data_IF_683441446644
#
_entry.id   IF_683441446644
#
_cell.length_a   1.000
_cell.length_b   1.000
_cell.length_c   1.000
_cell.angle_alpha   90.00
_cell.angle_beta   90.00
_cell.angle_gamma   90.00
#
_symmetry.space_group_name_H-M   'P 1'
#
loop_
_entity.id
_entity.type
_entity.pdbx_description
1 polymer ?
#
# COMPACT_ATOMS: atom_id res chain seq x y z
N UNK A 1 -14.09 -83.84 -5.01
CA UNK A 1 -15.33 -83.07 -5.63
C UNK A 1 -14.71 -81.56 -5.67
N UNK A 2 -14.24 -80.68 -6.17
CA UNK A 2 -13.42 -79.32 -5.51
C UNK A 2 -13.92 -78.22 -6.62
N UNK A 3 -15.38 -77.62 -5.65
CA UNK A 3 -16.23 -76.06 -6.69
C UNK A 3 -15.03 -75.23 -6.10
N UNK A 4 -14.58 -74.69 -7.40
CA UNK A 4 -14.06 -73.22 -7.85
C UNK A 4 -14.83 -72.37 -7.11
N UNK A 5 -15.04 -71.43 -6.12
CA UNK A 5 -15.66 -70.32 -5.72
C UNK A 5 -14.92 -69.07 -6.49
N UNK A 6 -15.31 -68.12 -8.03
CA UNK A 6 -14.47 -67.09 -8.58
C UNK A 6 -15.26 -66.21 -7.83
N UNK A 7 -14.68 -65.40 -7.37
CA UNK A 7 -14.52 -64.18 -6.33
C UNK A 7 -14.24 -62.64 -7.33
N UNK A 8 -15.35 -62.43 -8.14
CA UNK A 8 -15.14 -61.29 -9.13
C UNK A 8 -14.76 -60.27 -7.94
N UNK A 9 -13.65 -59.26 -7.68
CA UNK A 9 -13.30 -58.15 -7.21
C UNK A 9 -14.06 -56.93 -8.31
N UNK A 10 -15.06 -56.34 -7.91
CA UNK A 10 -15.30 -55.10 -8.99
C UNK A 10 -15.18 -53.91 -7.95
N UNK A 11 -13.90 -53.67 -8.37
CA UNK A 11 -13.58 -52.49 -8.65
C UNK A 11 -14.28 -51.04 -8.33
N UNK A 12 -15.18 -50.89 -7.46
CA UNK A 12 -15.23 -49.25 -7.34
C UNK A 12 -14.33 -47.89 -7.14
N UNK A 13 -14.17 -47.40 -8.62
CA UNK A 13 -13.75 -45.86 -8.76
C UNK A 13 -14.80 -45.39 -8.08
N UNK A 14 -14.21 -44.77 -7.08
CA UNK A 14 -14.89 -43.50 -6.35
C UNK A 14 -14.27 -42.51 -6.97
N UNK A 15 -14.88 -41.74 -8.33
CA UNK A 15 -14.74 -40.54 -8.51
C UNK A 15 -14.86 -39.42 -7.55
N UNK A 16 -13.81 -39.07 -7.33
CA UNK A 16 -13.85 -38.08 -6.00
C UNK A 16 -14.02 -36.22 -7.09
N UNK A 17 -15.23 -35.89 -6.89
CA UNK A 17 -15.70 -34.59 -7.60
C UNK A 17 -14.91 -33.66 -6.57
N UNK A 18 -13.63 -33.45 -6.89
CA UNK A 18 -13.26 -31.92 -6.64
C UNK A 18 -13.67 -30.75 -6.71
N UNK A 19 -14.51 -30.36 -5.57
CA UNK A 19 -15.30 -28.59 -5.83
C UNK A 19 -14.00 -27.86 -5.54
N UNK A 20 -13.36 -27.50 -6.60
CA UNK A 20 -12.59 -26.28 -6.90
C UNK A 20 -13.63 -25.17 -6.62
N UNK A 21 -13.33 -24.55 -5.09
CA UNK A 21 -13.88 -23.49 -4.35
C UNK A 21 -13.47 -22.14 -5.60
N UNK A 22 -13.86 -21.37 -5.77
CA UNK A 22 -13.22 -20.52 -6.67
C UNK A 22 -12.26 -19.55 -5.50
N UNK A 23 -11.17 -19.31 -5.61
CA UNK A 23 -10.43 -18.68 -4.56
C UNK A 23 -11.06 -17.08 -5.35
N UNK A 24 -11.57 -16.07 -4.19
CA UNK A 24 -11.73 -14.94 -4.96
C UNK A 24 -10.52 -14.09 -4.64
N UNK A 25 -10.31 -14.37 -5.83
CA UNK A 25 -8.89 -13.55 -6.93
C UNK A 25 -9.31 -11.68 -5.87
N UNK A 26 -9.01 -11.55 -4.69
CA UNK A 26 -8.76 -10.19 -4.65
C UNK A 26 -7.30 -9.35 -5.03
N UNK A 27 -7.99 -8.73 -5.96
CA UNK A 27 -7.29 -7.79 -7.28
C UNK A 27 -6.21 -7.47 -6.44
N UNK A 28 -5.20 -8.33 -7.02
CA UNK A 28 -3.26 -7.66 -6.30
C UNK A 28 -3.71 -6.01 -6.91
N UNK A 29 -3.03 -5.53 -6.34
CA UNK A 29 -2.31 -3.74 -6.41
C UNK A 29 -1.69 -4.20 -7.24
N UNK A 30 -1.51 -3.05 -8.27
CA UNK A 30 -0.02 -3.18 -9.94
C UNK A 30 1.27 -3.22 -8.56
N UNK A 31 2.30 -3.43 -9.23
CA UNK A 31 3.82 -3.39 -8.74
C UNK A 31 3.98 -1.55 -8.84
N UNK A 32 4.77 -1.59 -7.87
CA UNK A 32 5.73 0.05 -7.61
C UNK A 32 6.22 0.22 -8.87
N UNK A 33 6.86 -0.88 -9.86
CA UNK A 33 7.69 -0.50 -11.19
C UNK A 33 6.67 -0.39 -12.38
N UNK A 34 5.33 -1.13 -12.44
CA UNK A 34 5.21 -0.95 -13.61
C UNK A 34 3.96 0.35 -12.77
N UNK A 35 3.29 0.65 -12.16
CA UNK A 35 3.18 2.12 -12.22
C UNK A 35 3.93 3.25 -12.00
N UNK A 36 5.10 3.48 -11.82
CA UNK A 36 5.91 4.12 -12.14
C UNK A 36 6.46 4.57 -13.13
N UNK A 37 6.76 3.40 -14.61
CA UNK A 37 6.96 3.34 -15.45
C UNK A 37 5.45 3.95 -16.46
N UNK A 38 4.43 3.95 -15.96
CA UNK A 38 3.24 4.34 -16.26
C UNK A 38 3.55 6.12 -15.88
N UNK A 39 3.29 6.49 -14.83
CA UNK A 39 3.61 7.77 -14.23
C UNK A 39 4.78 8.41 -15.18
N UNK A 40 5.37 8.41 -14.71
CA UNK A 40 6.32 8.79 -16.43
C UNK A 40 6.36 9.19 -17.89
N UNK A 41 5.64 7.87 -17.86
CA UNK A 41 5.04 8.45 -19.43
C UNK A 41 3.76 9.06 -19.69
N UNK A 42 2.80 9.73 -18.65
CA UNK A 42 2.10 10.10 -18.73
C UNK A 42 2.22 11.57 -18.09
N UNK A 43 3.16 11.70 -17.05
CA UNK A 43 3.55 13.12 -16.51
C UNK A 43 4.83 13.76 -17.42
N UNK A 44 5.79 12.84 -18.02
CA UNK A 44 6.63 12.74 -18.27
C UNK A 44 7.80 13.83 -17.80
N UNK A 45 8.07 13.38 -16.16
CA UNK A 45 8.79 13.69 -15.49
C UNK A 45 8.77 12.74 -14.42
N UNK A 46 10.56 12.51 -13.63
CA UNK A 46 10.60 11.42 -13.03
C UNK A 46 9.65 11.61 -11.38
N UNK A 47 9.04 10.56 -11.14
CA UNK A 47 8.43 10.82 -10.07
C UNK A 47 8.77 8.89 -9.88
N UNK A 48 8.57 9.33 -8.30
CA UNK A 48 9.47 7.84 -7.78
C UNK A 48 8.64 7.11 -6.75
N UNK A 49 8.20 6.08 -7.47
CA UNK A 49 6.75 5.38 -6.75
C UNK A 49 7.72 4.69 -5.29
N UNK A 50 6.89 4.92 -4.16
CA UNK A 50 7.74 4.41 -3.06
C UNK A 50 6.96 3.46 -2.24
N UNK A 51 5.70 3.33 -2.59
CA UNK A 51 4.89 1.89 -2.50
C UNK A 51 3.12 1.69 -2.74
N UNK A 52 2.60 1.06 -3.28
CA UNK A 52 1.67 0.64 -3.67
C UNK A 52 0.83 -0.18 -3.02
N UNK A 53 -0.51 0.33 -2.26
CA UNK A 53 -1.12 -1.07 -1.62
C UNK A 53 -2.60 -0.55 -1.54
N UNK A 54 -3.51 -1.90 -1.15
CA UNK A 54 -4.63 -1.77 -1.01
C UNK A 54 -5.14 -0.56 -0.41
N UNK A 55 -6.26 0.59 -1.42
CA UNK A 55 -6.85 1.22 -0.79
C UNK A 55 -8.07 1.13 0.45
N UNK A 56 -8.53 2.05 1.63
CA UNK A 56 -9.67 0.95 2.09
C UNK A 56 -11.08 1.19 1.12
N UNK A 57 -10.95 2.09 0.28
CA UNK A 57 -12.34 1.56 -0.63
C UNK A 57 -11.77 0.25 -1.88
N UNK A 58 -12.60 -0.57 -1.79
CA UNK A 58 -12.73 -1.17 -2.76
C UNK A 58 -12.32 -1.62 -4.30
N UNK A 59 -11.37 -2.29 -4.63
CA UNK A 59 -10.82 -2.16 -5.98
C UNK A 59 -10.07 -0.89 -6.32
N UNK A 60 -9.61 -0.07 -5.13
CA UNK A 60 -8.81 1.42 -5.33
C UNK A 60 -7.36 0.74 -5.07
N UNK A 61 -6.30 1.03 -5.32
CA UNK A 61 -5.10 0.68 -4.90
C UNK A 61 -4.64 2.24 -4.29
N UNK A 62 -3.93 2.66 -3.42
CA UNK A 62 -2.89 3.74 -2.63
C UNK A 62 -1.89 3.52 -3.55
N UNK A 63 -1.28 4.88 -4.01
CA UNK A 63 0.17 4.80 -4.46
C UNK A 63 0.67 6.23 -4.05
N UNK A 64 1.43 6.03 -3.14
CA UNK A 64 2.96 6.63 -2.61
C UNK A 64 3.69 6.69 -3.37
N UNK A 65 3.78 8.28 -3.59
CA UNK A 65 4.84 9.00 -4.91
C UNK A 65 5.56 10.26 -3.55
N UNK A 66 6.53 10.17 -4.70
CA UNK A 66 7.57 11.24 -4.55
C UNK A 66 7.54 12.35 -5.15
N UNK A 67 6.95 13.89 -5.56
CA UNK A 67 7.70 14.25 -6.50
C UNK A 67 8.14 15.77 -5.90
N UNK A 68 9.33 15.58 -6.29
CA UNK A 68 10.39 16.69 -6.05
C UNK A 68 10.61 16.92 -4.04
N UNK A 69 10.91 15.84 -3.74
CA UNK A 69 11.18 15.57 -2.46
C UNK A 69 9.92 15.20 -1.46
N UNK A 70 8.72 15.83 -2.24
CA UNK A 70 7.55 15.89 -1.26
C UNK A 70 6.82 14.61 -1.25
N UNK A 71 6.04 14.02 -0.25
CA UNK A 71 5.27 12.65 -0.92
C UNK A 71 3.83 13.76 -0.85
N UNK A 72 3.63 12.62 -2.11
CA UNK A 72 2.05 12.62 -2.32
C UNK A 72 1.36 11.39 -2.31
N UNK A 73 0.04 11.10 -2.80
CA UNK A 73 -1.18 10.18 -2.72
C UNK A 73 -1.64 10.23 -4.32
N UNK A 74 -1.66 9.20 -4.69
CA UNK A 74 -2.50 9.18 -6.31
C UNK A 74 -3.09 7.26 -5.62
N UNK A 75 -4.08 7.22 -6.44
CA UNK A 75 -4.92 6.24 -6.39
C UNK A 75 -5.19 5.40 -8.15
N UNK A 76 -5.42 4.20 -7.92
CA UNK A 76 -5.02 3.26 -9.27
C UNK A 76 -6.22 2.71 -9.16
N UNK A 77 -6.68 1.85 -10.31
CA UNK A 77 -7.35 0.27 -10.40
C UNK A 77 -6.17 -0.39 -10.12
N UNK A 78 -6.80 -1.40 -10.17
CA UNK A 78 -6.13 -3.18 -9.37
C UNK A 78 -5.23 -3.36 -11.29
N UNK A 79 -5.15 -3.01 -12.36
CA UNK A 79 -4.90 -2.68 -13.43
C UNK A 79 -3.94 -2.39 -13.80
N UNK A 80 -3.87 -0.64 -12.97
CA UNK A 80 -3.11 0.47 -13.45
C UNK A 80 -3.48 1.09 -14.65
N UNK A 81 -4.63 0.88 -15.17
CA UNK A 81 -5.38 1.33 -16.39
C UNK A 81 -5.30 2.77 -16.00
N UNK A 82 -6.37 3.49 -14.73
CA UNK A 82 -7.06 4.75 -14.72
C UNK A 82 -5.94 5.48 -13.09
N UNK A 83 -5.81 6.59 -13.58
CA UNK A 83 -5.30 7.89 -12.42
C UNK A 83 -5.97 8.56 -11.40
N UNK A 84 -6.18 8.53 -10.62
CA UNK A 84 -7.12 8.85 -10.42
C UNK A 84 -6.19 10.20 -8.83
N UNK A 85 -6.45 11.04 -8.94
CA UNK A 85 -5.64 12.26 -8.02
C UNK A 85 -6.51 13.16 -7.28
N UNK A 86 -6.66 13.27 -5.87
CA UNK A 86 -7.22 14.14 -5.18
C UNK A 86 -7.37 12.97 -3.85
N UNK A 87 -8.33 13.73 -3.12
CA UNK A 87 -9.00 12.96 -1.25
C UNK A 87 -9.79 12.06 -1.36
N UNK A 88 -9.34 10.58 -0.98
CA UNK A 88 -10.24 9.37 -0.45
C UNK A 88 -10.70 9.97 1.16
N UNK A 89 -12.04 10.85 1.00
CA UNK A 89 -12.40 10.77 2.37
C UNK A 89 -13.79 9.95 2.94
N UNK A 90 -13.88 9.54 3.98
CA UNK A 90 -14.08 8.37 4.90
C UNK A 90 -15.53 9.16 5.47
N UNK A 91 -16.69 9.14 4.23
CA UNK A 91 -17.94 10.57 4.87
C UNK A 91 -18.93 9.45 5.89
N UNK A 92 -18.54 8.31 6.48
CA UNK A 92 -19.06 8.07 8.11
C UNK A 92 -18.66 8.53 9.06
N UNK A 93 -17.32 9.06 8.68
CA UNK A 93 -16.52 9.42 10.27
C UNK A 93 -15.81 10.97 10.01
N UNK A 94 -15.56 11.32 8.65
CA UNK A 94 -15.64 13.00 7.95
C UNK A 94 -14.41 12.99 8.27
N UNK A 95 -13.39 12.14 7.70
CA UNK A 95 -11.57 12.00 8.04
C UNK A 95 -11.48 11.85 6.44
N UNK A 96 -10.42 12.35 6.32
CA UNK A 96 -9.65 12.63 5.06
C UNK A 96 -8.77 11.65 5.30
N UNK A 97 -8.49 10.51 5.00
CA UNK A 97 -8.05 9.19 4.76
C UNK A 97 -6.33 9.35 3.70
N UNK A 98 -6.26 10.21 2.85
CA UNK A 98 -5.30 10.74 1.78
C UNK A 98 -4.66 11.78 3.03
N UNK A 99 -5.09 12.72 3.68
CA UNK A 99 -4.94 13.61 4.39
C UNK A 99 -3.75 12.69 5.71
N UNK A 100 -4.33 12.28 5.85
CA UNK A 100 -4.07 11.15 7.06
C UNK A 100 -2.38 10.43 6.86
N UNK A 101 -2.42 9.64 5.70
CA UNK A 101 -1.77 9.15 5.14
C UNK A 101 -0.45 10.08 4.66
N UNK A 102 -0.23 11.24 4.10
CA UNK A 102 0.80 12.26 3.50
C UNK A 102 0.90 12.71 4.99
N UNK A 103 0.56 13.36 6.15
CA UNK A 103 1.02 13.78 7.37
C UNK A 103 1.74 12.37 8.19
N UNK A 104 1.59 11.24 7.87
CA UNK A 104 1.92 10.53 8.32
C UNK A 104 3.32 10.15 7.74
N UNK A 105 3.58 10.12 6.53
CA UNK A 105 4.66 10.26 5.34
C UNK A 105 5.12 11.58 6.11
N UNK A 106 5.02 12.89 6.25
CA UNK A 106 5.91 14.02 6.78
C UNK A 106 6.53 13.67 8.22
N UNK A 107 5.25 13.24 8.94
CA UNK A 107 6.36 12.87 10.62
C UNK A 107 6.77 12.35 10.52
N UNK A 108 8.28 12.94 11.25
CA UNK A 108 9.35 12.49 11.78
C UNK A 108 9.70 11.18 13.17
N UNK A 109 10.22 10.13 12.37
CA UNK A 109 10.42 9.47 13.63
C UNK A 109 10.78 9.71 14.45
N UNK A 110 10.94 8.43 15.67
CA UNK A 110 11.72 9.16 17.40
C UNK A 110 13.25 8.81 16.91
N UNK A 111 13.71 8.11 15.75
CA UNK A 111 14.94 7.96 15.53
C UNK A 111 15.47 9.34 15.00
N UNK A 112 14.60 10.04 14.27
CA UNK A 112 15.11 11.05 13.46
C UNK A 112 14.89 12.39 14.37
N UNK A 113 14.23 12.08 15.16
CA UNK A 113 14.09 13.52 15.89
C UNK A 113 14.84 13.61 16.97
N UNK A 114 15.91 12.72 17.62
CA UNK A 114 16.93 12.36 18.46
C UNK A 114 17.96 12.86 17.39
N UNK A 115 18.33 12.61 16.08
CA UNK A 115 19.29 12.92 15.12
C UNK A 115 18.92 14.71 15.03
N UNK A 116 17.86 15.21 15.47
CA UNK A 116 17.54 16.46 15.04
C UNK A 116 17.97 17.53 16.58
N UNK A 117 17.57 16.60 17.39
CA UNK A 117 17.66 17.07 18.88
C UNK A 117 19.57 17.25 18.78
N UNK A 118 19.75 16.34 18.12
CA UNK A 118 21.75 16.35 18.65
C UNK A 118 22.31 17.15 17.17
N UNK A 119 21.67 18.29 16.68
CA UNK A 119 21.84 19.51 15.67
C UNK A 119 21.53 20.63 16.40
N UNK A 120 20.60 20.59 17.59
CA UNK A 120 19.75 21.56 18.03
C UNK A 120 21.43 22.98 18.85
N UNK A 121 21.05 23.74 17.89
CA UNK A 121 22.27 24.31 18.38
C UNK A 121 22.37 25.59 19.50
N UNK A 122 20.79 25.89 19.41
CA UNK A 122 19.99 26.69 20.85
C UNK A 122 18.95 25.87 21.37
N UNK A 123 18.50 26.04 22.77
CA UNK A 123 17.14 25.98 22.99
C UNK A 123 16.41 27.29 24.08
N UNK A 124 15.40 27.51 24.00
CA UNK A 124 14.52 28.42 24.44
C UNK A 124 13.52 28.23 25.24
N UNK A 125 13.44 28.68 26.79
CA UNK A 125 12.39 27.81 27.26
C UNK A 125 12.61 26.37 27.92
N UNK A 126 12.12 25.97 29.20
CA UNK A 126 12.27 24.49 29.82
C UNK A 126 11.04 23.91 30.10
N UNK A 127 9.85 24.31 29.27
CA UNK A 127 8.50 23.73 29.20
C UNK A 127 7.91 23.52 28.40
N UNK A 128 7.21 22.44 28.75
CA UNK A 128 6.07 22.12 27.29
C UNK A 128 6.66 21.56 26.01
N UNK A 129 5.59 21.27 25.25
CA UNK A 129 6.47 20.59 23.83
C UNK A 129 7.01 21.24 23.05
N UNK A 130 8.16 20.34 22.48
CA UNK A 130 9.30 21.26 21.96
C UNK A 130 8.67 21.55 20.32
N UNK A 131 8.91 22.66 19.99
CA UNK A 131 8.98 22.83 18.60
C UNK A 131 10.73 23.47 17.99
N UNK A 132 10.95 22.94 16.84
CA UNK A 132 12.09 23.19 16.30
C UNK A 132 11.69 24.02 14.85
N UNK A 133 12.68 25.36 14.75
CA UNK A 133 13.01 25.75 14.15
C UNK A 133 14.37 25.59 13.09
N UNK A 134 13.93 25.28 11.85
CA UNK A 134 15.25 25.01 10.79
C UNK A 134 15.61 26.53 10.41
N UNK A 135 16.59 26.99 10.55
CA UNK A 135 17.16 28.74 9.56
C UNK A 135 18.46 28.41 8.98
N UNK A 136 18.45 28.82 8.14
CA UNK A 136 19.60 29.36 7.13
C UNK A 136 20.77 30.21 8.20
N UNK A 137 21.56 29.60 8.96
CA UNK A 137 22.75 31.34 9.05
C UNK A 137 23.33 31.21 8.20
N UNK A 138 22.83 32.53 8.04
CA UNK A 138 23.36 33.72 7.18
C UNK A 138 24.34 34.29 7.41
#
# INVERSE_FOLDING_TARGET
MAAHLHITRRALLASALGLALPAAAFAQCPTAELVGKELQEVFKRPIEVKKVSAAPLKGLCEVQVSFQGRPNILYTDAAGAYLVTGHLIDVASGKDLTEETISSLNSLSSEDLKKVDALVAMTVGTKGPAVYFITDPL
#
